data_IF_964659059207
#
_entry.id   IF_964659059207
#
_cell.length_a   1.000
_cell.length_b   1.000
_cell.length_c   1.000
_cell.angle_alpha   90.00
_cell.angle_beta   90.00
_cell.angle_gamma   90.00
#
_symmetry.space_group_name_H-M   'P 1'
#
loop_
_entity.id
_entity.type
_entity.pdbx_description
1 polymer ?
#
# COMPACT_ATOMS: atom_id res chain seq x y z
N UNK A 1 29.37 -12.14 16.35
CA UNK A 1 28.75 -11.23 17.34
C UNK A 1 27.59 -11.79 17.77
N UNK A 2 27.28 -12.62 18.94
CA UNK A 2 26.00 -12.78 19.21
C UNK A 2 25.52 -11.96 20.68
N UNK A 3 24.68 -11.02 20.89
CA UNK A 3 24.08 -9.84 21.74
C UNK A 3 22.56 -9.87 21.97
N UNK A 4 21.84 -10.25 22.96
CA UNK A 4 20.56 -10.69 22.71
C UNK A 4 19.36 -10.86 21.93
N UNK A 5 20.28 -12.44 21.00
CA UNK A 5 19.75 -12.95 20.15
C UNK A 5 18.36 -13.52 20.30
N UNK A 6 18.22 -13.88 20.92
CA UNK A 6 16.77 -14.85 21.37
C UNK A 6 15.84 -13.66 22.33
N UNK A 7 16.14 -12.50 22.51
CA UNK A 7 15.34 -11.65 23.24
C UNK A 7 14.58 -10.47 22.55
N UNK A 8 13.11 -10.92 22.05
CA UNK A 8 11.89 -10.72 21.60
C UNK A 8 12.05 -9.12 21.58
N UNK A 9 11.87 -8.27 20.50
CA UNK A 9 12.23 -7.11 20.30
C UNK A 9 10.36 -6.54 18.73
N UNK A 10 9.95 -5.20 19.29
CA UNK A 10 8.95 -4.84 18.41
C UNK A 10 9.94 -4.88 16.88
N UNK A 11 9.98 -5.56 15.96
CA UNK A 11 10.45 -5.38 14.44
C UNK A 11 10.12 -4.27 13.85
N UNK A 12 8.85 -3.31 13.62
CA UNK A 12 8.86 -2.23 13.58
C UNK A 12 8.61 -2.67 11.50
N UNK A 13 9.06 -2.08 10.73
CA UNK A 13 9.33 -2.31 9.32
C UNK A 13 9.74 -3.37 8.41
N UNK A 14 11.08 -4.02 9.99
CA UNK A 14 11.71 -4.78 8.95
C UNK A 14 10.44 -6.32 8.70
N UNK A 15 10.15 -6.10 9.19
CA UNK A 15 9.16 -7.35 9.93
C UNK A 15 8.38 -7.45 7.82
N UNK A 16 8.53 -6.32 7.30
CA UNK A 16 8.76 -6.60 5.81
C UNK A 16 9.21 -7.14 4.80
N UNK A 17 10.53 -8.25 5.91
CA UNK A 17 10.99 -8.89 5.11
C UNK A 17 10.78 -10.39 5.35
N UNK A 18 9.56 -10.84 5.60
CA UNK A 18 9.05 -11.75 6.14
C UNK A 18 8.10 -11.91 5.29
N UNK A 19 7.34 -10.37 5.10
CA UNK A 19 6.05 -10.40 3.70
C UNK A 19 7.05 -10.36 2.25
N UNK A 20 8.11 -10.06 2.31
CA UNK A 20 8.79 -10.25 0.81
C UNK A 20 9.20 -11.58 0.74
N UNK A 21 9.70 -12.18 1.67
CA UNK A 21 10.03 -14.09 1.32
C UNK A 21 9.04 -14.78 1.20
N UNK A 22 7.77 -14.43 1.95
CA UNK A 22 6.83 -15.46 1.55
C UNK A 22 5.77 -14.56 0.23
N UNK A 23 6.19 -13.76 -0.20
CA UNK A 23 5.83 -13.88 -1.32
C UNK A 23 6.65 -14.21 -2.52
N UNK A 24 7.88 -13.76 -2.58
CA UNK A 24 8.57 -14.37 -3.49
C UNK A 24 9.02 -16.15 -3.44
N UNK A 25 8.20 -16.95 -2.06
CA UNK A 25 8.24 -18.08 -1.92
C UNK A 25 7.00 -19.04 -2.75
N UNK A 26 6.07 -18.28 -2.10
CA UNK A 26 4.42 -18.61 -2.75
C UNK A 26 3.78 -18.27 -4.18
N UNK A 27 4.40 -17.31 -4.18
CA UNK A 27 3.79 -16.44 -5.62
C UNK A 27 4.63 -16.91 -6.52
N UNK A 28 4.22 -17.06 -8.26
CA UNK A 28 5.01 -17.05 -9.45
C UNK A 28 5.56 -15.81 -9.45
N UNK A 29 6.96 -16.12 -10.05
CA UNK A 29 7.89 -14.86 -10.42
C UNK A 29 7.51 -13.99 -11.15
N UNK A 30 6.28 -14.50 -12.21
CA UNK A 30 5.67 -13.93 -13.43
C UNK A 30 4.14 -12.85 -12.66
N UNK A 31 3.76 -12.92 -11.64
CA UNK A 31 2.78 -13.03 -10.82
C UNK A 31 2.46 -11.23 -11.33
N UNK A 32 1.29 -10.96 -11.33
CA UNK A 32 0.51 -9.83 -11.57
C UNK A 32 -1.03 -9.47 -10.83
N UNK A 33 -1.22 -8.48 -9.83
CA UNK A 33 -2.92 -8.64 -10.04
C UNK A 33 -3.67 -8.08 -11.14
N UNK A 34 -5.08 -8.88 -11.12
CA UNK A 34 -5.66 -9.16 -12.29
C UNK A 34 -7.23 -7.87 -12.00
N UNK A 35 -6.60 -6.61 -12.41
CA UNK A 35 -8.26 -6.16 -12.36
C UNK A 35 -9.05 -6.20 -13.45
N UNK A 36 -10.32 -6.88 -13.80
CA UNK A 36 -11.26 -7.10 -14.67
C UNK A 36 -12.26 -5.76 -14.72
N UNK A 37 -12.46 -5.58 -16.38
CA UNK A 37 -13.64 -5.25 -16.67
C UNK A 37 -14.75 -5.85 -17.81
N UNK A 38 -15.38 -5.55 -17.55
CA UNK A 38 -16.80 -6.57 -18.28
C UNK A 38 -18.14 -5.56 -18.93
N UNK A 39 -18.27 -5.56 -20.32
CA UNK A 39 -20.02 -5.02 -20.23
C UNK A 39 -20.80 -5.89 -19.96
N UNK A 40 -21.73 -6.10 -19.57
CA UNK A 40 -23.38 -6.49 -19.98
C UNK A 40 -24.19 -5.83 -20.90
N UNK A 41 -24.97 -6.66 -21.80
CA UNK A 41 -25.45 -6.78 -22.33
C UNK A 41 -24.86 -6.13 -24.09
N UNK A 42 -25.57 -5.38 -25.32
CA UNK A 42 -25.22 -5.54 -26.40
C UNK A 42 -24.53 -3.94 -26.68
N UNK A 43 -23.60 -3.90 -27.75
CA UNK A 43 -23.40 -2.44 -28.19
C UNK A 43 -24.57 -2.05 -28.97
N UNK A 44 -25.11 -1.23 -28.73
CA UNK A 44 -25.67 -0.71 -30.40
C UNK A 44 -25.06 0.35 -30.92
N UNK A 45 -24.52 -0.24 -32.19
CA UNK A 45 -23.58 0.60 -33.17
C UNK A 45 -23.48 1.73 -33.82
N UNK A 46 -25.13 2.02 -33.69
CA UNK A 46 -25.54 3.41 -34.46
C UNK A 46 -25.46 4.68 -33.34
N UNK A 47 -25.91 4.55 -32.26
CA UNK A 47 -25.93 5.05 -30.84
C UNK A 47 -24.37 5.70 -30.10
N UNK A 48 -24.07 4.07 -30.52
CA UNK A 48 -22.43 3.98 -29.62
C UNK A 48 -22.94 3.50 -28.19
N UNK A 49 -23.84 3.52 -27.52
CA UNK A 49 -24.28 2.59 -26.28
C UNK A 49 -24.23 1.40 -26.10
N UNK A 50 -23.80 1.15 -24.89
CA UNK A 50 -23.62 -0.18 -24.54
C UNK A 50 -25.31 -0.26 -24.03
N UNK A 51 -26.41 -1.19 -24.19
CA UNK A 51 -27.36 -1.58 -23.89
C UNK A 51 -27.49 -2.16 -22.56
N UNK A 52 -26.57 -2.06 -21.60
CA UNK A 52 -26.15 -3.10 -19.99
C UNK A 52 -25.19 -1.89 -19.39
N UNK A 53 -24.35 -2.14 -18.77
CA UNK A 53 -23.55 -2.25 -17.35
C UNK A 53 -22.16 -2.23 -17.60
N UNK A 54 -21.30 -1.52 -17.38
CA UNK A 54 -20.03 -1.77 -16.88
C UNK A 54 -19.93 -2.35 -15.57
N UNK A 55 -19.20 -3.26 -15.38
CA UNK A 55 -18.83 -4.26 -14.10
C UNK A 55 -17.19 -4.01 -14.21
N UNK A 56 -16.86 -4.02 -12.88
CA UNK A 56 -15.46 -3.95 -12.93
C UNK A 56 -15.22 -4.85 -11.50
N UNK A 57 -13.95 -5.93 -11.57
CA UNK A 57 -14.05 -7.27 -10.37
C UNK A 57 -12.66 -6.55 -9.91
N UNK A 58 -12.74 -6.12 -8.84
CA UNK A 58 -10.93 -5.40 -7.64
C UNK A 58 -10.16 -6.72 -7.58
N UNK A 59 -9.06 -6.47 -7.78
CA UNK A 59 -8.33 -7.58 -7.28
C UNK A 59 -7.60 -7.12 -6.47
N UNK A 60 -7.15 -6.30 -5.17
CA UNK A 60 -6.49 -6.20 -4.92
C UNK A 60 -5.26 -5.20 -4.57
N UNK A 61 -5.32 -4.97 -5.79
CA UNK A 61 -3.55 -3.92 -6.47
C UNK A 61 -3.62 -3.06 -5.23
N UNK A 62 -2.74 -3.00 -5.10
CA UNK A 62 -2.09 -1.95 -4.13
C UNK A 62 -1.90 -0.82 -5.10
N UNK A 63 -1.60 -0.88 -6.17
CA UNK A 63 -0.62 0.19 -7.32
C UNK A 63 -1.64 0.69 -8.52
N UNK A 64 -3.10 0.68 -8.24
CA UNK A 64 -4.04 1.23 -8.90
C UNK A 64 -4.17 2.51 -8.74
N UNK A 65 -4.31 3.09 -10.14
CA UNK A 65 -3.84 4.64 -10.20
C UNK A 65 -3.02 5.51 -9.09
N UNK A 66 -1.38 4.33 -8.65
CA UNK A 66 -0.68 5.05 -7.88
C UNK A 66 0.13 5.71 -8.77
N UNK A 67 0.71 6.82 -7.80
CA UNK A 67 1.82 7.87 -8.57
C UNK A 67 3.13 7.69 -8.67
N UNK A 68 3.13 6.66 -8.05
CA UNK A 68 4.56 5.91 -8.10
C UNK A 68 4.90 4.94 -9.04
N UNK A 69 3.82 4.20 -9.91
CA UNK A 69 3.76 3.81 -11.10
C UNK A 69 2.68 3.92 -12.45
N UNK A 70 3.46 5.47 -12.49
CA UNK A 70 2.93 6.34 -14.07
C UNK A 70 2.57 5.81 -15.03
N UNK A 71 3.54 5.03 -15.41
CA UNK A 71 3.24 4.50 -16.77
C UNK A 71 2.15 3.32 -16.76
N UNK A 72 1.32 3.08 -15.62
CA UNK A 72 0.30 2.22 -15.36
C UNK A 72 -0.73 2.81 -14.79
N UNK A 73 -1.82 2.67 -15.63
CA UNK A 73 -3.38 3.13 -14.88
C UNK A 73 -4.10 2.65 -16.15
N UNK A 74 -5.62 1.97 -14.88
CA UNK A 74 -6.16 1.07 -15.31
C UNK A 74 -7.46 2.05 -16.17
N UNK A 75 -6.99 2.90 -15.62
CA UNK A 75 -7.79 4.16 -16.19
C UNK A 75 -7.79 4.77 -17.57
N UNK A 76 -6.60 4.98 -17.92
CA UNK A 76 -6.37 5.25 -19.17
C UNK A 76 -6.70 4.00 -19.99
N UNK A 77 -6.00 2.98 -19.69
CA UNK A 77 -6.08 1.62 -20.35
C UNK A 77 -7.57 1.19 -20.97
N UNK A 78 -8.85 1.46 -19.85
CA UNK A 78 -9.39 1.34 -19.80
C UNK A 78 -10.91 2.81 -21.06
N UNK A 79 -10.19 3.74 -21.01
CA UNK A 79 -10.54 4.94 -21.47
C UNK A 79 -10.05 4.28 -23.44
N UNK A 80 -9.25 3.46 -23.79
CA UNK A 80 -8.60 3.56 -24.72
C UNK A 80 -9.28 2.55 -25.37
N UNK A 81 -10.02 1.63 -24.75
CA UNK A 81 -10.52 0.19 -25.04
C UNK A 81 -11.43 1.08 -25.23
N UNK A 82 -12.64 1.51 -24.84
CA UNK A 82 -13.72 2.02 -24.90
C UNK A 82 -13.81 3.06 -26.23
N UNK A 83 -12.81 3.55 -26.52
CA UNK A 83 -12.88 4.74 -27.61
C UNK A 83 -12.77 3.77 -28.77
N UNK A 84 -11.62 3.02 -28.66
CA UNK A 84 -11.79 1.42 -30.30
C UNK A 84 -12.62 0.67 -30.42
N UNK A 85 -13.48 0.52 -29.60
CA UNK A 85 -14.85 -0.10 -29.69
C UNK A 85 -15.94 0.95 -30.35
N UNK A 86 -15.67 1.62 -30.07
CA UNK A 86 -16.83 3.27 -30.30
C UNK A 86 -17.42 3.46 -29.28
N UNK A 87 -17.62 2.80 -28.28
CA UNK A 87 -18.33 2.82 -26.71
C UNK A 87 -18.26 4.15 -25.88
N UNK A 88 -19.44 4.95 -26.32
CA UNK A 88 -19.91 6.04 -26.00
C UNK A 88 -19.87 5.98 -24.58
N UNK A 89 -21.08 4.86 -23.93
CA UNK A 89 -21.61 5.50 -22.65
C UNK A 89 -22.74 3.84 -22.18
N UNK A 90 -23.08 3.77 -21.42
CA UNK A 90 -24.30 2.64 -20.67
C UNK A 90 -25.21 3.27 -20.42
N UNK A 91 -26.09 2.20 -20.91
CA UNK A 91 -27.59 2.75 -20.58
C UNK A 91 -27.47 2.37 -18.97
N UNK A 92 -27.17 1.65 -18.46
CA UNK A 92 -27.20 1.09 -17.06
C UNK A 92 -26.16 1.45 -16.46
N UNK A 93 -25.65 1.42 -15.46
CA UNK A 93 -24.84 1.81 -14.35
C UNK A 93 -23.28 1.01 -14.62
N UNK A 94 -22.85 2.18 -13.49
CA UNK A 94 -21.22 1.32 -12.96
C UNK A 94 -21.52 0.52 -12.09
N UNK A 95 -20.84 -0.76 -11.84
CA UNK A 95 -21.33 -1.81 -10.71
C UNK A 95 -19.34 -1.98 -10.29
N UNK A 96 -19.23 -2.03 -9.08
CA UNK A 96 -18.20 -2.74 -8.48
C UNK A 96 -18.42 -3.75 -8.66
N UNK A 97 -18.16 -5.01 -8.82
CA UNK A 97 -18.05 -6.19 -8.06
C UNK A 97 -16.77 -6.57 -7.47
N UNK A 98 -17.37 -7.09 -5.68
CA UNK A 98 -16.78 -7.21 -4.62
C UNK A 98 -16.90 -8.71 -4.34
N UNK A 99 -16.65 -9.51 -4.54
CA UNK A 99 -16.96 -10.97 -4.33
C UNK A 99 -16.96 -11.48 -2.46
N UNK A 100 -16.43 -10.35 -2.02
CA UNK A 100 -16.41 -10.42 -0.84
C UNK A 100 -16.70 -9.42 0.03
N UNK A 101 -17.81 -8.84 -0.02
CA UNK A 101 -18.50 -7.89 0.42
C UNK A 101 -17.82 -6.28 1.06
N UNK A 102 -17.67 -5.59 0.02
CA UNK A 102 -16.06 -4.82 0.33
C UNK A 102 -15.64 -4.38 1.53
N UNK A 103 -14.87 -4.86 2.14
CA UNK A 103 -14.38 -4.71 3.06
C UNK A 103 -13.33 -3.72 3.69
N UNK A 104 -13.26 -2.48 3.39
CA UNK A 104 -12.27 -1.62 3.88
C UNK A 104 -11.12 -2.11 5.09
N UNK A 105 -9.87 -2.81 4.97
CA UNK A 105 -9.88 -3.83 6.29
C UNK A 105 -8.66 -2.92 6.92
N UNK A 106 -8.92 -2.36 8.24
CA UNK A 106 -7.71 -1.74 8.88
C UNK A 106 -8.10 -2.70 10.13
N UNK A 107 -6.35 -2.91 10.31
CA UNK A 107 -5.76 -4.15 10.78
C UNK A 107 -6.41 -3.67 12.99
N UNK A 108 -6.76 -4.81 13.24
CA UNK A 108 -7.19 -3.76 14.42
C UNK A 108 -6.19 -3.92 15.91
N UNK A 109 -5.08 -4.15 15.71
CA UNK A 109 -3.87 -4.14 16.60
C UNK A 109 -3.00 -2.71 16.13
N UNK A 110 -3.74 -1.63 15.34
CA UNK A 110 -3.37 -0.69 14.90
C UNK A 110 -3.58 0.11 16.27
N UNK A 111 -2.77 1.54 16.03
CA UNK A 111 -3.53 2.45 17.32
C UNK A 111 -4.04 3.44 16.86
N UNK A 112 -4.86 4.11 17.45
CA UNK A 112 -5.79 5.05 16.70
C UNK A 112 -4.90 6.35 15.87
N UNK A 113 -3.84 6.63 16.87
CA UNK A 113 -2.80 7.35 16.57
C UNK A 113 -2.20 7.40 14.68
N UNK A 114 -2.28 6.09 14.55
CA UNK A 114 -1.73 5.68 12.92
C UNK A 114 -2.71 5.45 12.17
N UNK A 115 -4.06 5.37 12.24
CA UNK A 115 -5.08 5.08 11.41
C UNK A 115 -5.88 5.91 10.48
N UNK A 116 -5.38 7.02 10.88
CA UNK A 116 -5.90 8.62 10.36
C UNK A 116 -4.57 8.92 9.40
N UNK A 117 -3.37 8.42 9.47
CA UNK A 117 -2.22 8.73 8.84
C UNK A 117 -2.32 8.06 7.44
N UNK A 118 -2.01 8.16 6.42
CA UNK A 118 -1.63 6.93 5.09
C UNK A 118 -0.44 6.28 5.19
N UNK A 119 -0.06 6.10 6.62
CA UNK A 119 0.75 4.43 6.42
C UNK A 119 -0.21 3.60 7.55
N UNK A 120 -1.39 4.18 8.21
CA UNK A 120 -2.32 3.67 8.38
C UNK A 120 -3.42 3.08 7.88
N UNK A 121 -3.50 4.19 6.72
CA UNK A 121 -4.38 3.39 5.67
C UNK A 121 -4.57 2.01 5.44
N UNK A 122 -6.46 1.04 5.49
CA UNK A 122 -6.46 0.05 5.07
C UNK A 122 -6.49 -0.49 3.84
N UNK A 123 -6.75 -1.86 3.60
CA UNK A 123 -6.63 -2.28 2.25
C UNK A 123 -8.14 -2.55 1.90
N UNK A 124 -8.09 -2.48 0.53
CA UNK A 124 -9.16 -2.58 -0.50
C UNK A 124 -8.91 -3.30 -1.42
N UNK A 125 -10.39 -4.38 -1.81
CA UNK A 125 -10.12 -4.91 -3.25
C UNK A 125 -9.85 -3.80 -4.60
N UNK A 126 -10.55 -2.63 -4.25
CA UNK A 126 -10.34 -1.27 -5.35
C UNK A 126 -9.62 -0.55 -4.58
N UNK A 127 -8.54 -0.61 -4.29
CA UNK A 127 -7.33 0.59 -3.83
C UNK A 127 -6.99 1.63 -4.92
N UNK A 128 -6.77 2.47 -4.38
CA UNK A 128 -7.13 3.54 -5.07
C UNK A 128 -6.25 5.02 -4.83
N UNK A 129 -5.01 5.32 -5.59
CA UNK A 129 -3.88 6.22 -4.96
C UNK A 129 -3.49 6.04 -3.91
N UNK A 130 -2.98 4.67 -3.88
CA UNK A 130 -2.08 4.31 -2.31
C UNK A 130 -3.13 4.63 -1.33
N UNK A 131 -4.28 4.65 -1.30
CA UNK A 131 -5.49 4.68 -0.30
C UNK A 131 -5.37 5.67 0.56
N UNK A 132 -4.46 7.36 0.34
CA UNK A 132 -4.25 7.96 1.05
C UNK A 132 -5.01 9.53 0.14
N UNK A 133 -5.07 10.49 0.67
CA UNK A 133 -5.34 12.10 0.46
C UNK A 133 -4.28 12.74 1.19
N UNK A 134 -3.94 13.43 0.31
CA UNK A 134 -3.10 14.81 0.22
C UNK A 134 -3.63 16.15 0.42
N UNK A 135 -3.03 16.58 1.56
CA UNK A 135 -3.81 17.83 1.91
C UNK A 135 -2.57 18.70 2.12
N UNK A 136 -3.23 20.10 1.22
CA UNK A 136 -1.97 20.72 1.26
C UNK A 136 -2.03 22.47 2.17
N UNK A 137 -1.24 22.46 2.77
CA UNK A 137 -1.46 23.76 3.42
C UNK A 137 -0.32 24.80 3.35
N UNK A 138 -1.05 26.59 3.60
CA UNK A 138 0.13 27.41 3.41
C UNK A 138 0.34 28.00 4.92
N UNK A 139 1.42 27.87 5.58
CA UNK A 139 1.69 27.87 6.94
C UNK A 139 2.13 29.06 6.66
N UNK A 140 1.84 30.54 8.08
CA UNK A 140 2.85 31.41 8.36
C UNK A 140 3.82 31.37 8.37
N UNK A 141 4.92 32.46 8.26
CA UNK A 141 5.98 33.07 8.91
C UNK A 141 6.28 32.90 10.83
N UNK A 142 4.84 33.14 10.88
CA UNK A 142 5.20 33.30 12.31
C UNK A 142 4.70 32.15 12.91
N UNK A 143 5.66 31.61 14.18
CA UNK A 143 5.62 30.30 14.91
C UNK A 143 4.47 30.42 15.38
N UNK A 144 3.66 29.18 15.60
CA UNK A 144 2.39 29.36 16.22
C UNK A 144 1.19 29.21 15.79
N UNK A 145 1.38 30.23 14.45
CA UNK A 145 0.22 30.60 13.83
C UNK A 145 -0.78 29.98 13.11
N UNK A 146 -1.68 29.61 12.89
CA UNK A 146 -2.75 28.56 12.42
C UNK A 146 -2.51 28.50 10.60
N UNK A 147 -2.08 27.54 10.14
CA UNK A 147 -2.21 27.18 8.35
C UNK A 147 -3.34 26.34 8.00
N UNK A 148 -3.35 27.18 7.00
CA UNK A 148 -4.53 27.06 6.06
C UNK A 148 -4.19 25.98 5.13
N UNK A 149 -5.56 25.59 4.37
CA UNK A 149 -5.94 24.77 3.95
C UNK A 149 -5.62 25.63 2.24
N UNK A 150 -4.87 24.58 1.53
CA UNK A 150 -4.72 25.59 0.15
C UNK A 150 -5.20 24.41 -0.91
N UNK A 151 -5.35 23.19 -0.53
CA UNK A 151 -5.91 22.10 -1.77
C UNK A 151 -6.07 20.67 -0.83
N UNK A 152 -6.92 19.89 -1.38
CA UNK A 152 -7.26 18.68 -1.04
C UNK A 152 -6.62 17.89 -2.53
N UNK A 153 -6.00 16.29 -2.54
CA UNK A 153 -6.19 15.65 -3.82
C UNK A 153 -6.56 14.46 -3.47
N UNK A 154 -7.22 13.25 -4.08
CA UNK A 154 -7.77 13.99 -5.30
C UNK A 154 -8.81 14.84 -5.12
N UNK A 155 -9.36 15.54 -5.74
CA UNK A 155 -10.08 16.84 -5.92
C UNK A 155 -11.74 15.95 -5.99
N UNK A 156 -12.52 17.07 -5.12
CA UNK A 156 -13.93 16.50 -5.09
C UNK A 156 -13.80 15.24 -3.76
N UNK A 157 -12.75 15.13 -3.18
CA UNK A 157 -13.14 14.35 -2.47
C UNK A 157 -14.35 14.89 -0.95
N UNK A 158 -15.33 14.60 -1.11
CA UNK A 158 -16.01 14.45 0.71
C UNK A 158 -14.99 14.30 1.98
N UNK A 159 -14.38 15.07 2.26
CA UNK A 159 -13.92 14.83 3.73
C UNK A 159 -14.21 15.77 4.22
N UNK A 160 -15.00 16.20 6.02
CA UNK A 160 -14.97 16.81 6.95
C UNK A 160 -13.23 17.22 7.59
N UNK A 161 -12.94 18.28 7.64
CA UNK A 161 -11.23 18.39 8.00
C UNK A 161 -11.81 19.58 9.39
N UNK A 162 -11.20 19.21 10.43
CA UNK A 162 -10.99 19.88 11.05
C UNK A 162 -9.72 20.02 11.42
N UNK A 163 -9.52 21.22 11.32
CA UNK A 163 -7.97 21.85 10.86
C UNK A 163 -7.46 22.40 11.90
N UNK A 164 -6.31 21.47 12.77
CA UNK A 164 -5.86 22.78 13.90
C UNK A 164 -3.84 22.32 13.83
N UNK A 165 -3.43 22.47 12.10
CA UNK A 165 -2.00 22.72 12.12
C UNK A 165 -1.94 24.13 11.84
N UNK A 166 -0.66 23.79 12.81
CA UNK A 166 0.51 25.20 13.18
C UNK A 166 1.37 25.33 12.56
N UNK A 167 2.05 26.67 12.22
CA UNK A 167 3.52 26.82 12.02
C UNK A 167 4.64 26.29 12.94
N UNK A 168 5.60 25.57 12.70
CA UNK A 168 6.47 25.25 13.83
C UNK A 168 7.74 25.64 13.19
N UNK A 169 8.77 25.81 14.16
CA UNK A 169 10.05 25.77 13.53
C UNK A 169 10.96 24.73 13.15
N UNK A 170 10.04 23.58 13.49
CA UNK A 170 11.16 22.21 12.27
C UNK A 170 10.74 22.39 11.13
N UNK A 171 11.41 22.00 10.14
CA UNK A 171 11.83 21.60 8.62
C UNK A 171 10.99 20.30 8.49
N UNK A 172 10.77 19.43 9.05
CA UNK A 172 10.23 18.43 9.04
C UNK A 172 8.26 18.21 9.23
N UNK A 173 7.54 17.42 8.80
CA UNK A 173 6.25 17.26 8.69
C UNK A 173 6.18 16.64 10.37
N UNK A 174 5.45 17.28 10.97
CA UNK A 174 4.95 16.85 12.30
C UNK A 174 3.37 16.69 12.63
N UNK A 175 2.57 16.74 11.64
CA UNK A 175 1.38 16.94 11.52
C UNK A 175 0.93 15.58 11.77
N UNK A 176 -0.23 15.33 11.80
CA UNK A 176 -0.92 13.81 11.99
C UNK A 176 -2.22 13.77 11.52
N UNK A 177 -3.03 12.76 10.89
CA UNK A 177 -4.10 13.06 10.90
C UNK A 177 -4.80 11.83 12.02
N UNK A 178 -5.97 12.43 12.25
CA UNK A 178 -6.89 11.31 13.43
C UNK A 178 -8.62 11.17 12.65
N UNK A 179 -8.93 9.97 12.74
CA UNK A 179 -9.95 10.02 12.27
C UNK A 179 -10.54 8.21 12.11
N UNK A 180 -11.44 7.52 12.13
CA UNK A 180 -11.98 6.62 12.03
C UNK A 180 -12.02 5.88 10.55
N UNK A 181 -11.52 4.73 10.56
CA UNK A 181 -11.73 3.90 9.44
C UNK A 181 -12.64 3.92 7.69
N UNK A 182 -13.47 4.43 8.49
CA UNK A 182 -15.17 4.57 8.05
C UNK A 182 -15.25 5.62 8.29
N UNK A 183 -15.04 6.75 8.82
CA UNK A 183 -15.33 8.25 8.71
C UNK A 183 -14.65 9.10 7.69
N UNK A 184 -16.00 10.34 7.14
CA UNK A 184 -15.60 11.08 6.50
C UNK A 184 -14.78 12.08 7.35
N UNK A 185 -14.57 12.00 8.66
CA UNK A 185 -14.63 13.26 9.54
C UNK A 185 -12.75 12.63 9.67
N UNK A 186 -11.86 13.78 9.65
CA UNK A 186 -10.76 14.05 9.83
C UNK A 186 -10.07 15.23 10.54
N UNK A 187 -9.76 14.85 11.84
CA UNK A 187 -9.05 15.93 12.49
C UNK A 187 -7.46 15.79 12.12
N UNK A 188 -6.92 16.92 11.73
CA UNK A 188 -5.44 17.04 11.31
C UNK A 188 -4.73 18.09 12.17
N UNK A 189 -3.48 17.68 12.85
CA UNK A 189 -2.93 18.95 14.08
C UNK A 189 -1.67 18.18 13.85
N UNK A 190 -0.92 19.38 14.64
CA UNK A 190 0.79 19.27 14.93
C UNK A 190 0.99 20.93 14.06
N UNK A 191 2.41 20.29 13.64
CA UNK A 191 3.57 21.64 13.12
C UNK A 191 3.74 21.15 12.13
N UNK A 192 3.68 22.21 10.98
CA UNK A 192 4.76 22.24 9.53
C UNK A 192 5.30 23.25 9.50
N UNK A 193 6.22 22.99 8.86
CA UNK A 193 7.29 23.92 8.51
C UNK A 193 7.09 25.58 8.18
N UNK A 194 7.31 26.50 9.41
CA UNK A 194 6.78 28.18 8.58
C UNK A 194 7.08 28.50 7.35
N UNK A 195 6.28 29.40 7.29
CA UNK A 195 6.53 30.31 6.01
C UNK A 195 6.64 29.27 4.44
N UNK A 196 5.91 28.06 4.61
CA UNK A 196 5.55 27.09 3.34
C UNK A 196 4.10 27.38 2.84
N UNK A 197 4.83 27.47 1.33
CA UNK A 197 2.85 27.44 0.54
C UNK A 197 3.24 25.70 0.11
N UNK A 198 1.89 25.51 -0.26
CA UNK A 198 0.88 23.68 -0.69
C UNK A 198 2.37 22.85 -0.13
N UNK A 199 2.55 22.95 1.00
CA UNK A 199 2.89 22.45 2.38
C UNK A 199 2.06 21.08 1.97
N UNK A 200 2.53 19.76 2.42
CA UNK A 200 1.76 18.43 1.97
C UNK A 200 1.72 17.45 3.16
N UNK A 201 0.79 17.40 3.44
CA UNK A 201 -0.04 16.43 4.70
C UNK A 201 -0.38 15.06 4.39
N UNK A 202 -0.33 14.13 4.10
CA UNK A 202 -1.09 12.67 4.03
C UNK A 202 -1.66 12.32 4.76
N UNK A 203 -3.07 12.04 4.62
CA UNK A 203 -3.69 11.29 5.47
C UNK A 203 -4.54 9.82 4.86
N UNK A 204 -5.29 8.97 5.76
CA UNK A 204 -5.74 7.85 5.60
C UNK A 204 -7.39 7.78 4.84
N UNK A 205 -7.02 7.47 3.43
CA UNK A 205 -8.73 7.57 2.46
C UNK A 205 -9.58 6.58 3.02
N UNK A 206 -10.89 6.63 3.85
CA UNK A 206 -11.68 5.84 4.30
C UNK A 206 -12.69 4.74 3.52
N UNK A 207 -12.51 5.45 2.10
CA UNK A 207 -13.29 4.36 1.13
C UNK A 207 -12.91 4.25 -0.10
N UNK A 208 -11.83 3.82 -0.60
CA UNK A 208 -10.88 3.54 -1.94
C UNK A 208 -12.18 3.55 -3.05
N UNK A 209 -12.68 2.27 -2.94
CA UNK A 209 -13.61 2.14 -3.89
C UNK A 209 -14.48 2.85 -4.06
N UNK A 210 -14.83 3.81 -3.29
CA UNK A 210 -15.91 4.73 -3.75
C UNK A 210 -15.51 5.98 -4.52
N UNK A 211 -14.20 6.11 -4.16
CA UNK A 211 -13.18 7.29 -5.20
C UNK A 211 -12.80 6.62 -6.41
N UNK A 212 -12.70 5.80 -6.08
CA UNK A 212 -12.20 5.27 -7.66
C UNK A 212 -13.78 5.24 -8.41
N UNK A 213 -14.94 4.71 -7.76
CA UNK A 213 -16.14 4.65 -8.78
C UNK A 213 -16.67 6.12 -9.21
N UNK A 214 -16.44 7.13 -7.80
CA UNK A 214 -16.36 8.70 -8.26
C UNK A 214 -16.15 9.04 -9.41
N UNK A 215 -14.28 8.46 -9.75
CA UNK A 215 -13.56 9.24 -10.74
C UNK A 215 -13.84 8.73 -11.81
N UNK A 216 -14.93 7.08 -12.01
CA UNK A 216 -14.96 6.32 -13.25
C UNK A 216 -16.23 7.40 -13.77
N UNK A 217 -17.01 7.81 -12.55
CA UNK A 217 -18.44 8.05 -13.16
C UNK A 217 -18.28 9.50 -13.93
N UNK A 218 -17.02 10.76 -13.43
CA UNK A 218 -17.07 11.95 -13.96
C UNK A 218 -16.22 11.61 -15.50
N UNK A 219 -15.33 10.64 -15.51
CA UNK A 219 -15.00 10.20 -17.06
C UNK A 219 -16.06 9.13 -18.45
N UNK A 220 -17.04 8.56 -17.60
CA UNK A 220 -17.54 7.27 -18.77
C UNK A 220 -19.29 7.63 -18.41
N UNK A 221 -20.04 7.93 -19.23
CA UNK A 221 -21.05 8.10 -19.18
C UNK A 221 -22.39 7.14 -19.22
N UNK A 222 -23.56 7.52 -17.85
CA UNK A 222 -24.23 6.20 -17.40
C UNK A 222 -25.78 7.18 -17.66
N UNK A 223 -26.37 6.08 -17.69
CA UNK A 223 -28.02 6.52 -17.73
C UNK A 223 -28.59 6.36 -16.65
N UNK A 224 -27.89 4.80 -16.22
CA UNK A 224 -28.67 4.54 -14.94
C UNK A 224 -30.15 3.87 -14.69
N UNK A 225 -30.40 3.06 -16.14
CA UNK A 225 -31.29 2.75 -15.94
C UNK A 225 -31.42 1.31 -15.60
N UNK A 226 -32.22 0.58 -15.57
CA UNK A 226 -32.55 -0.97 -15.00
C UNK A 226 -32.22 -1.80 -16.20
N UNK A 227 -31.06 -2.35 -16.52
CA UNK A 227 -30.81 -3.39 -17.61
C UNK A 227 -30.87 -4.65 -16.97
N UNK A 228 -30.81 -5.41 -18.36
CA UNK A 228 -30.49 -7.20 -17.88
C UNK A 228 -29.28 -7.06 -18.42
N UNK A 229 -28.09 -8.14 -16.81
CA UNK A 229 -27.14 -8.79 -16.77
C UNK A 229 -27.09 -9.97 -17.07
N UNK A 230 -27.71 -10.63 -18.59
CA UNK A 230 -27.68 -11.87 -18.94
C UNK A 230 -26.35 -12.35 -20.21
N UNK A 231 -25.72 -11.25 -20.15
CA UNK A 231 -24.55 -11.42 -21.71
C UNK A 231 -23.46 -10.67 -20.80
N UNK A 232 -22.09 -11.06 -20.67
CA UNK A 232 -20.95 -10.77 -20.01
C UNK A 232 -20.20 -10.60 -21.03
N UNK A 233 -19.62 -9.97 -21.45
CA UNK A 233 -18.40 -10.16 -22.70
C UNK A 233 -16.91 -9.16 -21.76
N UNK A 234 -16.13 -9.74 -21.90
CA UNK A 234 -14.76 -8.94 -21.02
C UNK A 234 -14.05 -7.81 -21.90
N UNK A 235 -14.48 -6.76 -21.96
CA UNK A 235 -13.90 -5.99 -21.65
C UNK A 235 -12.14 -5.50 -21.89
N UNK A 236 -11.42 -5.64 -20.42
CA UNK A 236 -10.16 -5.12 -20.62
C UNK A 236 -9.48 -6.22 -19.03
N UNK A 237 -8.95 -6.49 -19.33
CA UNK A 237 -8.01 -7.53 -18.00
C UNK A 237 -6.52 -6.78 -18.09
N UNK A 238 -6.66 -5.90 -16.79
CA UNK A 238 -5.42 -4.76 -16.47
C UNK A 238 -4.81 -6.15 -15.46
N UNK A 239 -3.15 -5.95 -15.64
CA UNK A 239 -2.33 -6.05 -14.92
C UNK A 239 -1.48 -4.98 -14.18
N UNK A 240 -1.38 -5.27 -12.87
CA UNK A 240 -0.22 -4.38 -12.28
C UNK A 240 0.75 -4.41 -12.63
N UNK A 241 1.64 -3.74 -12.13
CA UNK A 241 2.77 -4.01 -12.01
C UNK A 241 3.35 -5.39 -11.90
N UNK A 242 4.57 -5.68 -11.92
CA UNK A 242 4.78 -7.32 -11.70
C UNK A 242 5.26 -7.23 -10.51
N UNK A 243 5.09 -8.01 -9.41
CA UNK A 243 5.55 -8.66 -8.33
C UNK A 243 6.53 -7.97 -7.80
N UNK A 244 7.92 -8.11 -8.57
CA UNK A 244 8.87 -7.40 -7.99
C UNK A 244 9.42 -6.07 -8.18
N UNK A 245 8.68 -5.52 -8.93
CA UNK A 245 8.69 -4.06 -8.78
C UNK A 245 7.72 -3.27 -7.64
N UNK A 246 6.75 -4.34 -7.27
CA UNK A 246 5.74 -3.82 -6.16
C UNK A 246 6.52 -4.04 -4.98
N UNK A 247 7.14 -4.90 -4.66
CA UNK A 247 8.29 -5.72 -3.71
C UNK A 247 9.17 -4.70 -3.24
N UNK A 248 9.85 -4.36 -4.75
CA UNK A 248 10.89 -2.82 -4.48
C UNK A 248 10.23 -1.30 -4.05
N UNK A 249 9.26 -1.58 -4.84
CA UNK A 249 8.39 -0.16 -4.18
C UNK A 249 8.02 -0.31 -2.56
N UNK A 250 7.49 -1.34 -2.58
CA UNK A 250 7.38 -1.46 -0.55
C UNK A 250 8.62 -1.35 0.14
N UNK A 251 9.66 -1.73 -0.33
CA UNK A 251 10.90 -2.36 0.74
C UNK A 251 11.95 -0.64 0.80
N UNK A 252 11.44 -0.30 -0.52
CA UNK A 252 12.58 1.07 -0.86
C UNK A 252 11.67 2.41 -0.21
N UNK A 253 10.48 2.24 0.23
CA UNK A 253 8.83 3.29 1.04
C UNK A 253 8.70 3.31 1.83
N UNK A 254 9.22 1.70 2.40
CA UNK A 254 8.75 1.14 3.74
C UNK A 254 7.20 1.41 3.37
N UNK A 255 6.70 1.23 2.41
CA UNK A 255 4.84 1.14 2.59
C UNK A 255 4.01 0.03 3.12
N UNK A 256 3.23 0.60 3.99
CA UNK A 256 2.52 -0.46 4.75
C UNK A 256 1.30 -0.88 3.98
N UNK A 257 0.55 -0.02 3.19
CA UNK A 257 -0.55 -0.23 2.16
C UNK A 257 -0.03 -1.45 1.56
N UNK A 258 0.72 -1.49 0.92
CA UNK A 258 1.18 -2.42 -0.02
C UNK A 258 1.46 -3.83 0.30
N UNK A 259 2.32 -3.68 1.51
CA UNK A 259 2.76 -5.04 2.35
C UNK A 259 1.63 -5.73 2.72
N UNK A 260 0.48 -5.28 3.37
CA UNK A 260 -1.17 -5.45 3.63
C UNK A 260 -1.56 -6.60 2.23
N UNK A 261 -1.92 -5.51 1.34
CA UNK A 261 -2.38 -6.16 0.25
C UNK A 261 -1.44 -7.11 -0.46
N UNK A 262 -0.45 -7.37 -0.26
CA UNK A 262 0.45 -8.29 -0.89
C UNK A 262 0.51 -9.86 -0.35
N UNK A 263 0.29 -9.46 1.12
CA UNK A 263 0.07 -10.36 2.09
C UNK A 263 -1.05 -11.23 1.74
N UNK A 264 -2.25 -10.58 2.04
CA UNK A 264 -3.53 -11.41 1.94
C UNK A 264 -3.66 -11.92 0.39
N UNK A 265 -2.73 -11.20 -0.48
CA UNK A 265 -2.99 -11.71 -1.80
C UNK A 265 -2.92 -12.98 -1.88
N UNK A 266 -1.23 -13.40 -1.23
CA UNK A 266 -0.58 -14.07 -0.96
C UNK A 266 -1.32 -15.42 -0.03
N UNK A 267 -1.19 -15.60 1.06
CA UNK A 267 -2.09 -16.26 1.45
C UNK A 267 -3.57 -16.25 1.12
N UNK A 268 -4.68 -15.65 0.90
CA UNK A 268 -5.75 -15.62 0.34
C UNK A 268 -5.26 -17.08 -1.34
N UNK A 269 -4.72 -16.97 -1.91
CA UNK A 269 -4.06 -17.41 -3.12
C UNK A 269 -3.89 -19.40 -2.58
N UNK A 270 -3.19 -19.26 -1.15
CA UNK A 270 -2.56 -20.79 -0.31
C UNK A 270 -3.42 -21.23 0.25
N UNK A 271 -4.37 -19.85 1.18
CA UNK A 271 -5.38 -21.06 2.14
C UNK A 271 -6.81 -20.35 1.75
N UNK A 272 -6.84 -19.99 0.91
CA UNK A 272 -8.52 -18.82 0.95
C UNK A 272 -8.94 -18.14 1.75
N UNK A 273 -7.68 -17.69 2.90
CA UNK A 273 -8.13 -16.53 3.54
C UNK A 273 -8.61 -14.88 3.22
N UNK A 274 -9.14 -14.19 3.54
CA UNK A 274 -9.86 -12.99 2.83
C UNK A 274 -9.58 -11.68 4.46
N UNK A 275 -9.14 -12.37 5.65
CA UNK A 275 -8.65 -11.34 6.73
C UNK A 275 -7.33 -10.97 6.31
N UNK A 276 -7.20 -9.55 6.95
CA UNK A 276 -5.44 -9.31 7.23
C UNK A 276 -4.74 -9.93 8.45
N UNK A 277 -5.63 -10.38 9.79
CA UNK A 277 -4.81 -10.61 10.81
C UNK A 277 -5.06 -12.26 10.57
N UNK A 278 -5.82 -12.80 9.82
CA UNK A 278 -5.58 -14.02 9.50
C UNK A 278 -4.65 -14.49 8.97
N UNK A 279 -4.41 -13.46 7.49
CA UNK A 279 -3.12 -13.76 6.76
C UNK A 279 -1.71 -13.62 7.55
N UNK A 280 -1.90 -12.54 8.61
CA UNK A 280 -0.32 -12.44 8.95
C UNK A 280 -0.21 -13.95 9.78
N UNK A 281 -1.61 -14.32 10.94
CA UNK A 281 -0.87 -15.54 11.50
C UNK A 281 -0.89 -16.99 10.68
N UNK A 282 -1.29 -16.99 9.06
CA UNK A 282 -0.61 -18.02 8.23
C UNK A 282 0.41 -17.34 8.02
N UNK A 283 1.15 -16.15 7.71
CA UNK A 283 2.75 -15.96 8.03
C UNK A 283 2.85 -16.61 8.98
N UNK A 284 2.80 -16.07 9.64
CA UNK A 284 3.79 -16.43 11.15
C UNK A 284 3.55 -18.41 11.06
N UNK A 285 2.05 -19.46 11.52
CA UNK A 285 2.48 -20.68 11.25
C UNK A 285 3.54 -20.96 10.16
N UNK A 286 3.26 -20.37 9.31
CA UNK A 286 4.55 -20.84 7.73
C UNK A 286 5.87 -20.86 7.82
N UNK A 287 5.91 -19.64 8.59
CA UNK A 287 7.39 -19.17 9.14
C UNK A 287 8.21 -20.11 9.97
N UNK A 288 7.06 -20.53 10.85
CA UNK A 288 7.69 -21.31 12.18
C UNK A 288 7.72 -22.75 12.03
N UNK A 289 7.42 -23.26 10.85
CA UNK A 289 7.35 -24.68 10.41
C UNK A 289 8.54 -24.70 9.34
N UNK A 290 9.09 -23.56 8.44
CA UNK A 290 9.40 -23.37 7.05
C UNK A 290 11.14 -23.57 8.05
N UNK A 291 11.37 -22.29 9.36
CA UNK A 291 12.40 -22.62 9.67
C UNK A 291 12.67 -23.43 10.95
N UNK A 292 11.62 -24.18 11.40
CA UNK A 292 11.47 -25.35 12.71
C UNK A 292 11.90 -24.35 14.15
N UNK A 293 10.72 -23.45 14.42
CA UNK A 293 11.72 -22.51 14.83
C UNK A 293 10.76 -23.15 16.29
N UNK A 294 11.91 -23.28 17.37
CA UNK A 294 11.46 -23.74 18.72
C UNK A 294 11.23 -22.31 20.04
N UNK A 295 10.86 -21.22 19.51
CA UNK A 295 10.75 -20.12 20.10
C UNK A 295 9.46 -19.01 19.79
N UNK A 296 9.21 -18.34 20.17
CA UNK A 296 8.19 -17.50 20.20
C UNK A 296 8.75 -16.56 18.84
N UNK A 297 7.65 -16.73 18.02
CA UNK A 297 7.69 -15.90 17.02
C UNK A 297 6.31 -15.04 17.04
N UNK A 298 5.52 -14.22 17.07
CA UNK A 298 4.57 -13.35 16.82
C UNK A 298 4.34 -12.05 15.79
N UNK A 299 3.37 -12.38 14.93
CA UNK A 299 3.28 -10.94 13.94
C UNK A 299 1.67 -10.96 13.66
N UNK A 300 1.24 -9.94 13.80
CA UNK A 300 0.08 -9.28 13.79
C UNK A 300 -0.91 -8.64 12.86
N UNK A 301 0.59 -8.21 12.13
CA UNK A 301 0.49 -7.63 10.90
C UNK A 301 1.44 -7.74 9.88
N UNK A 302 1.38 -7.54 8.21
CA UNK A 302 2.38 -7.66 7.78
C UNK A 302 3.62 -6.89 7.27
N UNK A 303 2.98 -5.47 8.16
CA UNK A 303 4.04 -4.23 7.72
C UNK A 303 5.29 -3.88 8.82
N UNK A 304 4.80 -4.32 10.15
CA UNK A 304 4.84 -4.57 11.36
C UNK A 304 5.02 -2.83 12.00
N UNK A 305 3.44 -2.13 11.53
CA UNK A 305 3.01 -1.10 12.15
C UNK A 305 2.69 -1.80 13.93
N UNK A 306 2.05 -2.56 13.71
CA UNK A 306 1.47 -2.73 15.55
C UNK A 306 3.09 -3.34 16.30
N UNK A 307 2.08 -2.79 17.16
CA UNK A 307 3.52 -2.87 18.64
C UNK A 307 3.62 -3.99 18.82
N UNK A 308 2.43 -5.23 18.95
CA UNK A 308 2.04 -6.61 19.46
C UNK A 308 2.90 -7.51 18.63
N UNK A 309 3.78 -6.85 17.54
CA UNK A 309 4.70 -7.95 16.61
C UNK A 309 6.05 -7.82 17.69
N UNK A 310 6.25 -9.27 17.51
CA UNK A 310 7.89 -9.26 18.47
C UNK A 310 8.57 -10.56 17.26
N UNK A 311 9.45 -10.25 17.54
CA UNK A 311 10.23 -10.91 16.82
C UNK A 311 12.18 -11.06 17.45
N UNK A 312 12.56 -12.57 17.57
CA UNK A 312 14.13 -11.84 18.00
C UNK A 312 15.07 -11.88 16.38
N UNK A 313 16.40 -10.82 17.29
CA UNK A 313 17.30 -11.37 16.30
C UNK A 313 18.08 -12.41 15.64
N UNK A 314 17.63 -13.74 16.34
CA UNK A 314 18.21 -14.96 15.97
C UNK A 314 17.10 -15.27 15.10
N UNK A 315 15.46 -15.48 14.99
CA UNK A 315 14.59 -15.94 14.08
C UNK A 315 14.97 -14.81 13.03
N UNK A 316 14.84 -13.16 12.95
CA UNK A 316 15.15 -12.51 12.14
C UNK A 316 16.58 -13.21 10.89
N UNK A 317 17.41 -13.49 11.47
CA UNK A 317 19.10 -14.28 11.13
C UNK A 317 18.65 -15.75 10.13
N UNK A 318 17.47 -16.31 11.29
CA UNK A 318 17.65 -17.96 10.26
C UNK A 318 16.65 -17.49 9.19
N UNK A 319 15.69 -16.30 9.04
CA UNK A 319 14.60 -15.94 7.69
C UNK A 319 15.68 -15.47 6.70
N UNK A 320 16.96 -14.79 7.12
CA UNK A 320 17.96 -13.91 5.85
C UNK A 320 18.67 -15.39 5.34
N UNK A 321 19.57 -16.06 6.60
CA UNK A 321 20.36 -17.21 6.05
C UNK A 321 18.98 -18.55 5.16
N UNK A 322 18.36 -18.52 5.53
CA UNK A 322 17.30 -19.65 4.52
C UNK A 322 17.03 -18.76 3.36
N UNK A 323 16.48 -17.65 3.32
CA UNK A 323 16.81 -16.41 1.53
C UNK A 323 17.41 -17.04 0.79
N UNK A 324 18.97 -16.44 1.46
CA UNK A 324 20.25 -16.93 0.82
C UNK A 324 20.69 -18.05 0.51
N UNK A 325 20.28 -19.26 1.04
CA UNK A 325 20.16 -20.62 1.01
C UNK A 325 19.78 -21.15 -0.40
N UNK A 326 18.49 -20.71 -0.08
CA UNK A 326 17.66 -20.89 -1.57
C UNK A 326 18.06 -19.93 -2.69
N UNK A 327 19.05 -19.83 -2.82
CA UNK A 327 19.57 -18.21 -3.95
C UNK A 327 18.46 -17.64 -4.44
N UNK A 328 17.86 -17.63 -3.42
CA UNK A 328 16.81 -15.82 -3.41
C UNK A 328 17.26 -15.01 -3.96
N UNK A 329 18.18 -14.57 -5.06
CA UNK A 329 18.36 -13.55 -5.06
C UNK A 329 17.77 -12.26 -5.38
N UNK A 330 16.68 -12.21 -6.28
CA UNK A 330 15.52 -12.00 -6.15
C UNK A 330 15.39 -10.75 -5.27
N UNK A 331 15.30 -11.70 -3.27
CA UNK A 331 14.73 -10.97 -2.31
C UNK A 331 15.78 -9.37 -1.95
N UNK A 332 17.39 -9.69 -2.34
CA UNK A 332 18.32 -9.44 -2.35
C UNK A 332 17.65 -7.67 -3.10
N UNK A 333 17.90 -7.88 -4.27
CA UNK A 333 17.28 -6.57 -5.39
C UNK A 333 15.62 -5.90 -4.80
N UNK A 334 15.16 -6.38 -4.45
CA UNK A 334 14.13 -5.33 -3.63
C UNK A 334 14.73 -4.48 -2.54
N UNK A 335 15.39 -4.77 -2.05
CA UNK A 335 16.21 -4.07 -0.85
C UNK A 335 16.79 -2.68 -1.32
N UNK A 336 16.86 -1.78 -0.65
CA UNK A 336 17.29 -0.53 -0.49
C UNK A 336 19.48 -1.32 -0.27
N UNK A 337 20.03 0.06 -0.26
CA UNK A 337 21.11 0.11 -0.24
C UNK A 337 21.70 1.43 0.81
N UNK A 338 22.34 0.87 2.08
CA UNK A 338 22.99 2.46 2.54
C UNK A 338 23.45 3.25 2.06
N UNK A 339 23.68 4.54 2.10
CA UNK A 339 23.99 5.66 1.51
C UNK A 339 23.61 6.16 0.06
N UNK A 340 22.74 5.06 -0.04
CA UNK A 340 22.55 5.12 -1.27
C UNK A 340 20.76 5.13 -2.12
N UNK A 341 20.58 4.42 -1.58
CA UNK A 341 19.17 4.25 -1.89
C UNK A 341 17.96 4.09 -0.71
N UNK A 342 16.81 4.19 -1.21
CA UNK A 342 15.38 3.98 -0.39
C UNK A 342 15.17 4.43 1.55
N UNK A 343 14.67 4.24 1.89
CA UNK A 343 14.53 4.31 3.87
C UNK A 343 16.34 4.60 3.59
N UNK A 344 17.65 3.80 3.18
CA UNK A 344 19.03 3.42 4.17
C UNK A 344 19.46 5.11 3.07
N UNK A 345 19.07 5.65 2.06
CA UNK A 345 19.73 6.77 1.48
C UNK A 345 20.76 7.89 2.33
N UNK A 346 20.50 7.73 3.48
CA UNK A 346 21.19 8.36 4.25
C UNK A 346 21.81 7.90 5.25
N UNK A 347 21.78 6.37 5.33
CA UNK A 347 22.49 5.51 6.50
C UNK A 347 23.80 5.66 6.28
N UNK A 348 24.73 5.92 7.34
CA UNK A 348 26.12 5.48 7.39
C UNK A 348 26.96 6.08 6.40
N UNK A 349 26.41 6.91 6.00
CA UNK A 349 27.38 7.55 4.44
C UNK A 349 28.64 8.42 5.23
N UNK A 350 29.92 7.74 4.07
CA UNK A 350 31.06 8.23 4.85
C UNK A 350 31.77 7.10 5.47
N UNK A 351 31.23 6.03 5.96
CA UNK A 351 31.74 4.72 6.51
C UNK A 351 31.91 3.87 5.63
N UNK A 352 32.51 2.85 6.60
CA UNK A 352 32.46 1.31 5.31
C UNK A 352 30.96 0.59 5.62
N UNK A 353 30.46 1.28 5.92
CA UNK A 353 28.59 0.12 6.06
C UNK A 353 28.17 0.71 4.36
N UNK A 354 28.63 2.57 4.01
CA UNK A 354 28.09 2.90 3.25
C UNK A 354 28.49 2.06 1.50
N UNK A 355 27.77 1.53 0.66
CA UNK A 355 27.37 1.00 -0.23
C UNK A 355 27.42 -1.12 0.14
N UNK A 356 27.88 -0.96 0.89
CA UNK A 356 28.23 -2.43 1.83
C UNK A 356 27.14 -3.09 2.71
N UNK A 357 26.11 -2.47 3.06
CA UNK A 357 25.05 -2.85 3.77
C UNK A 357 23.48 -2.89 2.75
N UNK A 358 23.14 -3.76 2.25
CA UNK A 358 21.74 -4.04 1.87
C UNK A 358 20.54 -4.02 2.76
N UNK A 359 19.86 -4.11 3.36
CA UNK A 359 18.84 -4.05 3.86
C UNK A 359 17.50 -3.10 4.06
N UNK A 360 16.65 -3.78 5.31
CA UNK A 360 15.53 -2.95 5.61
C UNK A 360 15.70 -2.12 6.86
N UNK A 361 15.50 -1.16 6.70
CA UNK A 361 14.85 0.16 8.38
C UNK A 361 14.01 -0.22 9.13
N UNK A 362 13.24 -0.41 10.09
CA UNK A 362 11.88 -0.65 11.00
C UNK A 362 12.80 1.11 11.57
N UNK A 363 11.73 1.57 12.37
CA UNK A 363 11.24 2.99 12.66
C UNK A 363 9.88 3.19 13.06
N UNK A 364 9.31 3.27 14.63
CA UNK A 364 8.58 3.99 14.75
C UNK A 364 9.18 4.57 16.38
N UNK A 365 8.19 5.58 17.00
CA UNK A 365 8.35 6.00 18.30
C UNK A 365 8.91 4.95 19.22
N UNK A 366 9.85 4.94 19.73
CA UNK A 366 11.08 4.17 20.77
C UNK A 366 11.18 3.14 19.81
N UNK A 367 11.59 2.62 18.84
CA UNK A 367 12.02 1.56 18.01
C UNK A 367 12.61 2.00 16.93
N UNK A 368 14.18 1.80 16.93
CA UNK A 368 15.00 1.82 15.32
C UNK A 368 15.72 0.65 15.23
N UNK A 369 15.50 -0.06 14.57
CA UNK A 369 16.31 -1.08 13.96
C UNK A 369 16.69 -1.44 12.29
N UNK A 370 17.41 -2.29 12.26
CA UNK A 370 17.82 -2.83 10.79
C UNK A 370 18.34 -4.15 11.06
N UNK A 371 17.97 -4.59 9.25
CA UNK A 371 18.13 -6.25 9.02
C UNK A 371 18.39 -6.28 7.33
N UNK A 372 19.31 -7.23 7.14
CA UNK A 372 19.75 -7.51 5.52
C UNK A 372 21.56 -7.91 5.74
N UNK A 373 21.62 -7.91 4.91
CA UNK A 373 23.21 -7.99 4.64
C UNK A 373 24.48 -7.66 4.07
N UNK A 374 25.65 -8.04 5.02
CA UNK A 374 27.29 -7.05 4.63
C UNK A 374 27.35 -7.56 3.30
N UNK A 375 27.65 -7.23 2.33
CA UNK A 375 28.64 -7.23 1.04
C UNK A 375 30.07 -7.94 1.41
N UNK A 376 30.41 -8.85 1.13
CA UNK A 376 31.94 -9.02 1.68
C UNK A 376 32.62 -8.29 0.29
N UNK A 377 33.47 -7.54 0.86
CA UNK A 377 34.69 -6.91 -0.05
C UNK A 377 35.50 -8.13 -0.38
N UNK A 378 35.37 -8.49 -1.32
CA UNK A 378 36.59 -9.42 -2.12
C UNK A 378 37.83 -7.80 -1.98
N UNK A 379 38.84 -8.65 -1.08
CA UNK A 379 40.27 -7.81 -1.07
C UNK A 379 40.94 -8.07 -2.33
N UNK A 380 40.81 -7.09 -3.06
CA UNK A 380 42.02 -7.26 -4.15
C UNK A 380 43.41 -6.76 -3.79
#
# INVERSE_FOLDING_TARGET
INYNSEKLFVPASIQKLFTTATALELLPSNFSFVTRAFISGELDSISGFVNGNLLITGSGDPSLESSYFKNKSFIKELKEILSSRAIKGFSGSLILIDNHKDIYQVNSNWLWGDIGNYYGAGISNFSFKDNMIEVYFNSSTKIGEHSEISKIYPENIHLDIENKVVSGESSKDLAYGFGGPYNTKRTIEGEIPAGRNNFKVKVSMHNPASFFKAELNKLIFFKNNEVDNSIMDTLLNYNSPPIMDLLTHMNYKSNNNYTEHILLKTMKNLYGVENIELAALKMNEYWNEKLALNEIFKTVDACGLSRKNLVSPEIMNRLLAYVLNQKKYKFIKTLPVAGVSGTLKYLARGSVIENNFIGKSGSMDGVKCYSGYFLKRNKK
#
